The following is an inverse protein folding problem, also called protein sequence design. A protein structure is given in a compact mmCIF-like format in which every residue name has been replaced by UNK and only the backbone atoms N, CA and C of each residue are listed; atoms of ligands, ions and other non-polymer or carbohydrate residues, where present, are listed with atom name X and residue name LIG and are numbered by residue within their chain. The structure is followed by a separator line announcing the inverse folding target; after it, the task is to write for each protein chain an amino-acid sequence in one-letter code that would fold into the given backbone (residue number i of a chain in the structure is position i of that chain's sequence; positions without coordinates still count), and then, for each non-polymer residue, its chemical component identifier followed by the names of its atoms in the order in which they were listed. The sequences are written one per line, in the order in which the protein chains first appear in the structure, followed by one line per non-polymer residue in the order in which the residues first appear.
data_IF_747742002951
#
_entry.id   IF_747742002951
#
_cell.length_a   1.000
_cell.length_b   1.000
_cell.length_c   1.000
_cell.angle_alpha   90.00
_cell.angle_beta   90.00
_cell.angle_gamma   90.00
#
_symmetry.space_group_name_H-M   'P 1'
#
loop_
_entity.id
_entity.type
_entity.pdbx_description
1 polymer ?
#
# COMPACT_ATOMS: atom_id res chain seq x y z
N UNK A 1 11.93 4.76 20.18
CA UNK A 1 13.19 3.92 19.22
C UNK A 1 13.93 4.19 18.31
N UNK A 2 15.60 4.12 18.08
CA UNK A 2 15.65 3.98 16.64
C UNK A 2 16.00 3.18 16.07
N UNK A 3 15.47 2.27 15.08
CA UNK A 3 16.13 1.44 14.56
C UNK A 3 17.31 1.70 13.37
N UNK A 4 18.57 1.00 13.73
CA UNK A 4 19.35 1.31 12.31
C UNK A 4 19.84 -0.20 11.75
N UNK A 5 19.62 -0.14 10.42
CA UNK A 5 20.06 -0.91 9.67
C UNK A 5 20.90 -0.87 8.84
N UNK A 6 22.75 -1.79 9.10
CA UNK A 6 23.40 -1.76 7.55
C UNK A 6 23.60 -2.83 7.13
N UNK A 7 23.66 -2.54 5.53
CA UNK A 7 23.53 -3.70 4.65
C UNK A 7 25.86 -3.54 3.78
N UNK A 8 25.86 -4.65 4.21
CA UNK A 8 27.30 -4.81 3.53
C UNK A 8 27.99 -5.98 3.13
N UNK A 9 28.80 -5.87 1.91
CA UNK A 9 28.80 -8.04 1.10
C UNK A 9 30.13 -7.12 0.32
N UNK A 10 30.27 -8.52 0.07
CA UNK A 10 31.45 -8.55 -1.08
C UNK A 10 30.97 -9.08 -2.35
N UNK A 11 29.73 -9.59 -2.37
CA UNK A 11 29.22 -10.33 -3.37
C UNK A 11 28.11 -9.78 -3.77
N UNK A 12 27.26 -8.47 -2.48
CA UNK A 12 26.00 -7.78 -3.15
C UNK A 12 26.48 -6.76 -3.20
N UNK A 13 26.16 -6.19 -4.28
CA UNK A 13 26.00 -4.37 -4.54
C UNK A 13 24.94 -3.86 -4.26
N UNK A 14 24.79 -2.69 -3.32
CA UNK A 14 24.11 -1.18 -3.62
C UNK A 14 23.95 -0.18 -3.67
N UNK A 15 22.80 0.25 -4.65
CA UNK A 15 22.66 1.54 -4.49
C UNK A 15 21.24 2.59 -4.32
N UNK A 16 21.84 2.97 -3.24
CA UNK A 16 20.48 4.11 -2.84
C UNK A 16 20.44 5.55 -3.59
N UNK A 17 18.82 5.54 -4.17
CA UNK A 17 18.39 6.73 -4.98
C UNK A 17 17.57 7.34 -4.22
N UNK A 18 16.81 8.31 -4.39
CA UNK A 18 15.61 9.16 -4.39
C UNK A 18 15.12 9.58 -5.35
N UNK A 19 13.35 9.18 -5.65
CA UNK A 19 12.88 10.62 -6.49
C UNK A 19 12.05 11.44 -5.58
N UNK A 20 11.78 12.60 -5.68
CA UNK A 20 11.30 14.07 -5.20
C UNK A 20 10.25 14.29 -5.80
N UNK A 21 9.01 14.96 -5.33
CA UNK A 21 8.21 15.64 -5.62
C UNK A 21 7.09 14.36 -6.06
N UNK A 22 6.67 13.45 -5.63
CA UNK A 22 5.85 12.30 -6.07
C UNK A 22 4.42 12.62 -5.69
N UNK A 23 4.41 13.68 -4.97
CA UNK A 23 2.59 14.20 -5.29
C UNK A 23 2.20 15.02 -6.16
N UNK A 24 3.17 14.80 -7.36
CA UNK A 24 2.62 15.83 -8.54
C UNK A 24 2.54 14.39 -9.10
N UNK A 25 2.29 13.01 -9.09
CA UNK A 25 1.38 12.11 -9.72
C UNK A 25 2.21 12.03 -10.92
N UNK A 26 3.74 11.53 -10.74
CA UNK A 26 4.38 11.50 -12.34
C UNK A 26 5.25 10.35 -12.25
N UNK A 27 4.59 8.86 -12.29
CA UNK A 27 5.35 7.94 -12.53
C UNK A 27 6.66 7.87 -13.54
N UNK A 28 6.84 9.01 -14.31
CA UNK A 28 8.05 9.60 -15.10
C UNK A 28 8.94 9.96 -13.73
N UNK A 29 9.24 10.76 -13.00
CA UNK A 29 9.74 11.17 -12.23
C UNK A 29 10.45 10.04 -11.39
N UNK A 30 9.42 9.40 -11.30
CA UNK A 30 9.94 7.85 -9.94
C UNK A 30 11.01 6.85 -11.02
N UNK A 31 10.20 6.73 -12.28
CA UNK A 31 11.10 5.72 -13.35
C UNK A 31 12.76 6.52 -13.46
N UNK A 32 12.66 7.85 -13.71
CA UNK A 32 14.02 8.16 -13.92
C UNK A 32 15.09 7.84 -12.69
N UNK A 33 14.63 8.42 -11.93
CA UNK A 33 14.97 8.28 -10.85
C UNK A 33 16.13 6.72 -10.69
N UNK A 34 15.05 5.71 -10.47
CA UNK A 34 15.33 4.35 -10.99
C UNK A 34 16.49 3.79 -11.24
N UNK A 35 16.15 4.62 -12.63
CA UNK A 35 16.72 4.12 -14.15
C UNK A 35 18.23 4.63 -13.91
N UNK A 36 18.33 5.90 -13.28
CA UNK A 36 19.49 6.86 -12.79
C UNK A 36 20.31 5.66 -11.54
N UNK A 37 19.67 5.35 -10.90
CA UNK A 37 20.29 4.64 -9.77
C UNK A 37 20.80 3.47 -10.33
N UNK A 38 19.73 2.40 -11.40
CA UNK A 38 20.14 1.61 -11.99
C UNK A 38 21.74 1.06 -12.56
N UNK A 39 21.48 2.39 -13.22
CA UNK A 39 23.07 2.92 -14.32
C UNK A 39 23.77 2.67 -13.57
N UNK A 40 23.71 3.53 -12.45
CA UNK A 40 24.92 3.89 -11.91
C UNK A 40 25.25 2.32 -10.73
N UNK A 41 24.33 1.78 -10.90
CA UNK A 41 24.62 0.49 -9.67
C UNK A 41 25.97 -0.47 -11.01
N UNK A 42 25.59 -0.76 -12.17
CA UNK A 42 26.85 -1.44 -12.95
C UNK A 42 26.25 -2.69 -13.03
N UNK A 43 25.07 -3.11 -12.06
CA UNK A 43 24.70 -4.67 -12.02
C UNK A 43 23.52 -4.82 -12.26
N UNK A 44 22.68 -5.38 -12.82
CA UNK A 44 21.08 -5.53 -13.04
C UNK A 44 20.79 -5.90 -11.50
N UNK A 45 20.06 -4.86 -10.77
CA UNK A 45 19.11 -5.22 -9.36
C UNK A 45 18.50 -6.45 -9.43
N UNK A 46 18.44 -7.32 -8.16
CA UNK A 46 17.74 -8.59 -8.04
C UNK A 46 16.23 -8.07 -7.26
N UNK A 47 16.61 -6.93 -6.20
CA UNK A 47 15.09 -6.48 -5.25
C UNK A 47 15.62 -4.86 -5.05
N UNK A 48 14.55 -4.42 -4.49
CA UNK A 48 14.06 -3.02 -4.61
C UNK A 48 13.15 -2.95 -3.11
N UNK A 49 14.48 -2.10 -2.13
CA UNK A 49 13.71 -1.82 -0.84
C UNK A 49 12.80 -0.21 -1.18
N UNK A 50 12.11 0.13 -0.80
CA UNK A 50 11.18 1.53 -0.73
C UNK A 50 10.95 2.16 0.48
N UNK A 51 11.28 3.55 0.51
CA UNK A 51 9.87 4.27 2.11
C UNK A 51 10.07 5.33 1.37
N UNK A 52 8.83 5.31 0.88
CA UNK A 52 8.07 6.63 0.16
C UNK A 52 7.10 7.52 1.21
N UNK A 53 7.15 8.57 1.58
CA UNK A 53 6.88 9.72 1.89
C UNK A 53 5.29 8.88 2.03
N UNK A 54 4.46 9.45 3.63
CA UNK A 54 3.33 8.82 3.99
C UNK A 54 2.13 9.19 4.23
N UNK A 55 2.24 10.50 3.21
CA UNK A 55 0.64 11.47 3.27
C UNK A 55 0.89 12.01 2.08
N UNK A 56 -0.23 12.00 1.60
CA UNK A 56 -0.67 12.86 -0.46
C UNK A 56 0.22 12.06 -1.52
N UNK A 57 0.54 10.44 -1.32
CA UNK A 57 1.11 9.93 -2.22
C UNK A 57 0.29 8.99 -3.08
N UNK A 58 0.11 8.74 -4.13
CA UNK A 58 -0.37 7.55 -5.02
C UNK A 58 0.22 6.27 -5.35
N UNK A 59 0.04 5.28 -4.52
CA UNK A 59 0.44 4.15 -4.38
C UNK A 59 0.69 3.46 -5.47
N UNK A 60 -0.62 3.78 -6.46
CA UNK A 60 -1.13 2.72 -7.57
C UNK A 60 -0.19 3.62 -8.65
N UNK A 61 0.65 4.72 -8.78
CA UNK A 61 1.30 5.47 -9.68
C UNK A 61 2.77 5.49 -9.09
N UNK A 62 2.92 5.30 -7.71
CA UNK A 62 4.19 5.11 -7.26
C UNK A 62 4.76 3.58 -8.02
N UNK A 63 3.86 2.51 -7.82
CA UNK A 63 4.06 1.18 -8.09
C UNK A 63 4.43 1.09 -9.55
N UNK A 64 3.27 2.18 -10.24
CA UNK A 64 3.70 1.79 -11.49
C UNK A 64 5.01 2.71 -12.09
N UNK A 65 5.52 3.32 -11.41
CA UNK A 65 6.64 4.16 -11.93
C UNK A 65 7.60 3.27 -11.57
N UNK A 66 7.93 2.83 -10.47
CA UNK A 66 8.56 1.81 -9.89
C UNK A 66 9.03 0.55 -11.09
N UNK A 67 7.14 -0.08 -11.04
CA UNK A 67 7.20 -1.49 -12.67
C UNK A 67 7.55 -0.81 -13.80
N UNK A 68 7.95 0.23 -14.34
CA UNK A 68 8.15 0.98 -15.43
C UNK A 68 9.91 0.75 -15.56
N UNK A 69 10.11 0.98 -14.63
CA UNK A 69 11.59 0.93 -14.72
C UNK A 69 12.54 -0.61 -14.34
N UNK A 70 11.78 -0.95 -13.40
CA UNK A 70 11.90 -2.32 -12.96
C UNK A 70 11.80 -3.84 -13.63
N UNK A 71 10.48 -3.73 -14.06
CA UNK A 71 9.87 -4.82 -14.78
C UNK A 71 8.44 -4.88 -13.79
N UNK A 72 8.02 -5.96 -14.55
CA UNK A 72 6.42 -5.96 -13.96
C UNK A 72 6.28 -6.89 -12.67
N UNK A 73 7.19 -7.83 -12.69
CA UNK A 73 7.22 -9.10 -11.90
C UNK A 73 8.66 -8.25 -10.85
N UNK A 74 8.98 -7.28 -10.88
CA UNK A 74 10.45 -7.15 -10.02
C UNK A 74 9.84 -7.04 -8.39
N UNK A 75 10.38 -7.55 -7.40
CA UNK A 75 10.58 -7.68 -6.16
C UNK A 75 10.83 -6.36 -5.85
N UNK A 76 9.84 -5.50 -5.56
CA UNK A 76 9.59 -4.39 -4.69
C UNK A 76 8.85 -4.31 -2.85
N UNK A 77 9.92 -4.03 -1.85
CA UNK A 77 9.31 -4.38 -0.38
C UNK A 77 9.57 -2.98 0.18
N UNK A 78 9.13 -2.84 1.01
CA UNK A 78 8.81 -1.48 1.94
C UNK A 78 7.89 -1.23 2.34
N UNK A 79 7.64 -0.04 3.25
CA UNK A 79 6.41 0.59 3.52
C UNK A 79 6.47 2.52 4.03
N UNK A 80 5.32 3.08 3.74
CA UNK A 80 5.31 4.53 3.59
C UNK A 80 6.02 4.75 5.46
N UNK A 81 6.73 5.76 5.03
CA UNK A 81 6.69 6.75 6.46
C UNK A 81 5.35 6.77 7.16
N UNK A 82 5.81 6.68 8.52
CA UNK A 82 4.61 7.55 9.50
C UNK A 82 4.76 8.28 10.82
N UNK A 83 3.82 8.99 10.75
CA UNK A 83 3.90 10.14 11.84
C UNK A 83 2.76 9.90 12.86
N UNK A 84 2.77 8.63 13.12
CA UNK A 84 1.83 8.83 14.46
C UNK A 84 0.35 8.95 14.24
N UNK A 85 0.05 9.05 13.24
CA UNK A 85 -1.31 9.67 12.69
C UNK A 85 -1.43 11.00 13.17
N UNK A 86 -0.67 11.99 13.11
CA UNK A 86 -0.91 13.34 13.78
C UNK A 86 -0.80 14.23 12.69
N UNK A 87 -0.69 13.88 11.18
CA UNK A 87 -1.28 14.33 10.07
C UNK A 87 -0.62 15.38 10.14
N UNK A 88 0.59 15.70 10.53
CA UNK A 88 2.00 16.96 10.19
C UNK A 88 2.32 16.69 9.12
N UNK A 89 2.80 15.38 8.47
CA UNK A 89 3.41 14.87 7.25
C UNK A 89 4.84 13.78 7.89
N UNK A 90 5.35 13.30 6.91
CA UNK A 90 6.22 12.52 7.15
C UNK A 90 7.87 13.16 6.53
N UNK A 91 9.24 12.64 7.32
CA UNK A 91 10.48 13.07 6.85
C UNK A 91 11.27 11.61 6.12
N UNK A 92 11.75 12.17 4.97
CA UNK A 92 12.53 10.98 4.20
C UNK A 92 13.96 11.83 4.35
N UNK A 93 14.90 10.50 4.30
CA UNK A 93 16.62 10.86 4.46
C UNK A 93 17.29 10.09 3.54
N UNK A 94 17.69 11.10 2.56
CA UNK A 94 19.05 10.90 1.14
C UNK A 94 20.08 11.36 1.90
N UNK A 95 21.00 10.53 1.62
CA UNK A 95 22.97 11.36 1.98
C UNK A 95 22.39 12.61 2.87
N UNK A 96 22.80 13.98 2.89
CA UNK A 96 22.55 15.49 3.81
C UNK A 96 21.10 15.52 3.57
N UNK A 97 20.47 15.57 2.51
CA UNK A 97 19.19 16.10 1.95
C UNK A 97 18.48 15.16 3.30
N UNK A 98 17.10 16.28 3.76
CA UNK A 98 15.78 15.79 4.36
C UNK A 98 14.68 16.33 3.48
N UNK A 99 13.96 15.50 3.29
CA UNK A 99 12.51 15.46 1.96
C UNK A 99 11.24 15.26 2.76
N UNK A 100 10.38 15.84 2.54
CA UNK A 100 9.01 16.00 3.18
C UNK A 100 7.94 15.04 1.89
N UNK A 101 8.81 15.09 0.96
CA UNK A 101 7.90 14.63 -0.35
C UNK A 101 8.69 13.75 -1.12
N UNK A 102 8.98 12.67 -0.93
CA UNK A 102 10.23 11.87 -1.94
C UNK A 102 9.83 9.97 -1.22
N UNK A 103 10.35 9.54 -2.61
CA UNK A 103 10.54 8.05 -2.31
C UNK A 103 12.05 7.90 -2.39
N UNK A 104 13.11 8.00 -1.38
CA UNK A 104 14.11 6.83 -1.20
C UNK A 104 14.00 5.34 -1.23
N UNK A 105 14.89 5.00 -2.30
CA UNK A 105 14.82 3.24 -2.32
C UNK A 105 16.33 2.63 -2.27
N UNK A 106 16.26 1.57 -2.64
CA UNK A 106 17.60 1.24 -2.04
C UNK A 106 17.46 -0.04 -3.39
N UNK A 107 18.53 0.08 -4.65
CA UNK A 107 18.49 -1.24 -5.16
C UNK A 107 19.64 -2.43 -4.86
N UNK A 108 19.48 -3.77 -4.84
CA UNK A 108 20.37 -4.58 -4.45
C UNK A 108 20.42 -5.68 -5.79
N UNK A 109 21.97 -5.49 -6.42
CA UNK A 109 21.87 -6.82 -6.98
C UNK A 109 23.17 -7.91 -6.51
N UNK A 110 23.60 -8.76 -7.33
CA UNK A 110 24.35 -9.84 -6.96
C UNK A 110 23.32 -11.21 -6.38
N UNK A 111 24.06 -12.62 -5.96
CA UNK A 111 23.45 -13.67 -6.35
C UNK A 111 22.60 -13.65 -4.81
N UNK A 112 21.92 -12.59 -4.53
CA UNK A 112 20.82 -12.33 -3.69
C UNK A 112 19.43 -13.64 -3.34
N UNK A 113 19.61 -14.65 -2.78
CA UNK A 113 18.05 -15.56 -2.15
C UNK A 113 17.20 -14.21 -1.35
N UNK A 114 16.18 -14.22 -1.64
CA UNK A 114 15.18 -13.96 -0.86
C UNK A 114 13.85 -14.71 -0.88
N UNK A 115 13.03 -14.83 -0.09
CA UNK A 115 12.08 -15.32 0.20
C UNK A 115 10.70 -14.41 0.91
N UNK A 116 9.90 -14.44 0.66
CA UNK A 116 8.65 -13.28 1.51
C UNK A 116 7.08 -14.21 1.58
N UNK A 117 6.34 -14.02 2.35
CA UNK A 117 4.83 -14.05 2.88
C UNK A 117 4.05 -13.24 2.97
N UNK A 118 3.26 -13.08 2.50
CA UNK A 118 1.80 -11.36 3.56
C UNK A 118 0.48 -12.79 3.23
N UNK A 119 0.95 -12.38 4.89
CA UNK A 119 -0.98 -12.81 5.71
C UNK A 119 -1.41 -11.63 6.09
N UNK A 120 -2.63 -11.32 6.57
CA UNK A 120 -2.84 -10.16 6.95
C UNK A 120 -3.76 -10.58 8.32
N UNK A 121 -4.30 -11.95 8.67
CA UNK A 121 -5.06 -12.45 9.70
C UNK A 121 -6.67 -11.71 9.58
N UNK A 122 -6.56 -10.89 8.33
CA UNK A 122 -8.23 -10.05 8.13
C UNK A 122 -9.21 -11.33 7.65
N UNK A 123 -10.56 -11.35 7.86
CA UNK A 123 -11.20 -12.34 6.88
C UNK A 123 -12.23 -11.51 6.66
N UNK A 124 -12.45 -11.65 4.95
CA UNK A 124 -13.67 -11.58 4.28
C UNK A 124 -14.63 -12.18 4.76
N UNK A 125 -15.81 -10.59 5.31
CA UNK A 125 -17.13 -11.59 5.57
C UNK A 125 -18.37 -11.26 4.85
N UNK A 126 -19.39 -11.51 5.14
CA UNK A 126 -20.92 -11.84 4.41
C UNK A 126 -20.91 -12.04 3.09
N UNK A 127 -21.34 -11.51 2.10
CA UNK A 127 -21.64 -11.23 0.57
C UNK A 127 -21.04 -10.32 0.06
N UNK A 128 -20.09 -10.98 -1.20
CA UNK A 128 -19.40 -10.13 -2.25
C UNK A 128 -20.86 -8.98 -2.81
N UNK A 129 -20.06 -7.54 -2.85
CA UNK A 129 -20.28 -6.33 -3.58
C UNK A 129 -19.58 -6.54 -4.22
N UNK A 130 -20.05 -5.69 -5.43
CA UNK A 130 -19.81 -5.24 -6.94
C UNK A 130 -19.42 -4.04 -6.85
N UNK A 131 -18.08 -3.46 -6.99
CA UNK A 131 -18.39 -1.70 -7.03
C UNK A 131 -18.52 -1.46 -8.36
N UNK A 132 -19.44 -0.22 -8.26
CA UNK A 132 -19.92 -0.24 -9.38
C UNK A 132 -20.16 1.35 -10.06
N UNK A 133 -19.59 1.93 -9.02
CA UNK A 133 -19.02 3.75 -9.31
C UNK A 133 -18.11 4.35 -8.14
N UNK A 134 -16.65 4.41 -8.79
CA UNK A 134 -15.73 4.45 -7.80
C UNK A 134 -15.22 5.26 -8.79
N UNK A 135 -14.08 6.70 -8.15
CA UNK A 135 -13.27 7.36 -8.86
C UNK A 135 -11.95 7.35 -7.85
N UNK A 136 -11.11 6.98 -8.46
CA UNK A 136 -9.73 6.49 -7.80
C UNK A 136 -9.70 5.88 -6.21
N UNK A 137 -9.76 6.11 -5.03
CA UNK A 137 -9.93 5.68 -3.71
C UNK A 137 -11.50 6.02 -3.23
N UNK A 138 -11.80 7.08 -3.73
CA UNK A 138 -13.80 7.32 -3.22
C UNK A 138 -14.63 6.35 -4.39
N UNK A 139 -15.13 5.69 -3.50
CA UNK A 139 -16.25 4.46 -3.81
C UNK A 139 -17.12 5.53 -3.32
N UNK A 140 -18.42 5.41 -4.50
CA UNK A 140 -19.74 6.05 -3.96
C UNK A 140 -20.70 4.50 -4.06
N UNK A 141 -20.63 3.69 -5.07
CA UNK A 141 -21.70 2.49 -5.32
C UNK A 141 -21.05 1.49 -4.83
N UNK A 142 -21.76 0.66 -4.34
CA UNK A 142 -21.31 -1.14 -4.10
C UNK A 142 -23.01 -1.64 -4.45
N UNK A 143 -22.93 -2.73 -4.89
CA UNK A 143 -24.06 -3.42 -5.90
C UNK A 143 -24.91 -2.27 -6.49
N UNK A 144 -25.87 -2.23 -5.37
CA UNK A 144 -27.55 -1.41 -5.74
C UNK A 144 -27.37 -0.36 -4.80
N UNK A 145 -26.25 -0.25 -3.73
CA UNK A 145 -26.54 0.92 -3.01
C UNK A 145 -25.28 1.81 -2.41
N UNK A 146 -25.66 2.76 -1.63
CA UNK A 146 -24.34 3.64 -1.59
C UNK A 146 -23.05 2.18 -0.98
N UNK A 147 -21.87 3.34 -1.11
CA UNK A 147 -21.03 2.48 0.02
C UNK A 147 -20.99 2.91 1.09
N UNK A 148 -21.78 3.97 1.91
CA UNK A 148 -21.71 4.42 3.48
C UNK A 148 -23.17 3.32 3.57
N UNK A 149 -23.90 3.04 2.54
CA UNK A 149 -25.50 2.46 3.29
C UNK A 149 -24.72 0.85 3.23
N UNK A 150 -23.93 0.11 2.38
CA UNK A 150 -23.13 -1.02 2.64
C UNK A 150 -22.56 -1.43 3.91
N UNK A 151 -21.66 -0.33 4.13
CA UNK A 151 -20.95 -0.57 5.42
C UNK A 151 -22.15 -0.35 6.75
N UNK A 152 -22.72 0.23 6.50
CA UNK A 152 -23.96 0.72 7.97
C UNK A 152 -25.20 -0.83 7.88
N UNK A 153 -25.39 -1.40 6.96
CA UNK A 153 -25.94 -2.84 7.01
C UNK A 153 -25.12 -4.24 7.40
N UNK A 154 -24.06 -3.86 7.55
CA UNK A 154 -23.06 -4.87 8.32
C UNK A 154 -22.78 -4.30 9.38
N UNK A 155 -22.15 -2.71 10.03
CA UNK A 155 -22.14 -2.65 11.45
C UNK A 155 -23.29 -2.30 11.85
N UNK A 156 -24.69 -2.25 11.58
CA UNK A 156 -25.58 -1.64 12.44
C UNK A 156 -26.06 -0.20 11.62
N UNK A 157 -27.24 0.24 11.79
CA UNK A 157 -27.60 1.28 11.27
C UNK A 157 -27.41 2.76 12.58
N UNK A 158 -27.48 2.46 13.86
CA UNK A 158 -27.64 3.21 14.55
C UNK A 158 -26.00 3.51 14.44
N UNK A 159 -24.76 2.72 13.94
CA UNK A 159 -23.30 2.53 13.83
C UNK A 159 -23.03 4.23 13.07
N UNK A 160 -22.14 5.55 13.63
CA UNK A 160 -21.88 6.43 12.79
C UNK A 160 -20.56 6.32 12.78
N UNK A 161 -20.20 5.80 11.37
CA UNK A 161 -19.01 5.57 10.75
C UNK A 161 -18.03 7.15 11.04
N UNK A 162 -17.10 6.76 11.83
CA UNK A 162 -16.49 8.19 12.22
C UNK A 162 -17.02 8.37 13.41
N UNK A 163 -17.27 8.36 14.62
CA UNK A 163 -17.64 7.79 15.21
C UNK A 163 -17.22 7.47 16.53
N UNK A 164 -18.36 5.91 15.85
CA UNK A 164 -18.38 4.51 16.25
C UNK A 164 -17.53 3.53 16.02
N UNK A 165 -16.66 4.17 14.31
CA UNK A 165 -15.74 2.95 13.70
C UNK A 165 -14.61 3.84 13.86
N UNK A 166 -13.18 3.51 14.24
CA UNK A 166 -11.63 3.85 14.14
C UNK A 166 -11.34 4.35 12.83
N UNK A 167 -11.44 4.86 11.73
CA UNK A 167 -10.22 4.72 10.16
C UNK A 167 -9.09 3.88 11.13
N UNK A 168 -9.22 2.55 9.70
CA UNK A 168 -8.71 1.15 9.48
C UNK A 168 -9.46 0.21 10.27
N UNK A 169 -10.53 0.28 11.01
CA UNK A 169 -11.53 -0.75 11.60
C UNK A 169 -12.04 -1.15 9.80
N UNK A 170 -12.41 -2.57 10.31
CA UNK A 170 -13.43 -2.80 8.94
C UNK A 170 -12.92 -2.86 7.40
N UNK A 171 -11.61 -2.98 7.54
CA UNK A 171 -10.80 -2.34 5.68
C UNK A 171 -11.16 -3.72 4.60
N UNK A 172 -11.69 -2.85 3.34
CA UNK A 172 -12.39 -3.75 1.89
C UNK A 172 -11.16 -4.57 1.65
N UNK A 173 -11.65 -5.81 1.74
CA UNK A 173 -11.15 -7.02 0.74
C UNK A 173 -11.55 -6.66 -0.46
N UNK A 174 -10.09 -5.88 -1.59
CA UNK A 174 -10.44 -6.14 -2.91
C UNK A 174 -10.25 -7.15 -3.64
N UNK A 175 -10.56 -8.08 -4.36
CA UNK A 175 -10.39 -9.51 -4.49
C UNK A 175 -9.80 -9.11 -6.21
N UNK A 176 -8.85 -10.25 -6.32
CA UNK A 176 -7.97 -9.87 -7.69
C UNK A 176 -9.18 -10.45 -8.52
N UNK A 177 -8.64 -10.76 -9.92
CA UNK A 177 -8.85 -11.44 -11.08
C UNK A 177 -9.91 -12.88 -10.78
N UNK A 178 -8.69 -13.40 -10.03
CA UNK A 178 -9.02 -15.43 -9.67
C UNK A 178 -9.58 -15.26 -8.60
N UNK A 179 -10.35 -14.15 -8.11
CA UNK A 179 -11.47 -14.24 -7.04
C UNK A 179 -11.49 -15.00 -5.69
N UNK A 180 -9.83 -15.42 -5.50
CA UNK A 180 -9.51 -16.27 -4.53
C UNK A 180 -8.05 -15.22 -3.57
N UNK A 181 -7.67 -14.48 -4.00
CA UNK A 181 -6.33 -13.43 -3.64
C UNK A 181 -7.24 -12.02 -3.73
N UNK A 182 -6.80 -11.29 -2.32
CA UNK A 182 -7.55 -10.11 -2.25
C UNK A 182 -6.58 -9.10 -1.30
N UNK A 183 -6.40 -7.65 -1.57
CA UNK A 183 -5.90 -7.11 -0.74
C UNK A 183 -6.51 -6.07 -0.22
N UNK A 184 -6.31 -5.57 0.84
CA UNK A 184 -6.83 -4.51 1.84
C UNK A 184 -6.57 -3.27 1.34
N UNK A 185 -8.05 -2.25 1.69
CA UNK A 185 -8.33 -0.93 1.64
C UNK A 185 -8.67 -0.48 2.85
N UNK A 186 -8.23 0.37 3.56
CA UNK A 186 -8.36 0.49 5.11
C UNK A 186 -9.49 1.87 4.53
N UNK A 187 -10.19 1.95 5.51
CA UNK A 187 -11.64 3.20 5.40
C UNK A 187 -10.83 4.49 5.92
N UNK A 188 -10.59 5.34 4.88
CA UNK A 188 -9.59 6.73 5.81
C UNK A 188 -10.86 7.62 6.20
N UNK A 189 -11.73 8.06 5.60
CA UNK A 189 -13.05 9.20 5.77
C UNK A 189 -14.17 8.83 4.90
N UNK A 190 -14.98 9.50 5.07
CA UNK A 190 -16.42 9.18 4.17
C UNK A 190 -17.34 10.34 4.16
N UNK A 191 -17.85 10.76 3.18
CA UNK A 191 -19.16 11.77 3.26
C UNK A 191 -20.76 10.93 2.87
N UNK A 192 -20.94 11.46 4.06
CA UNK A 192 -22.68 11.12 3.97
C UNK A 192 -23.16 11.82 3.38
N UNK A 193 -23.18 13.13 2.64
CA UNK A 193 -24.20 13.71 1.69
C UNK A 193 -23.77 13.00 0.38
N UNK A 194 -22.68 12.45 -0.22
CA UNK A 194 -22.25 12.01 -1.57
C UNK A 194 -22.75 9.78 -1.03
N UNK A 195 -23.42 9.88 0.14
CA UNK A 195 -22.93 8.27 0.37
C UNK A 195 -21.53 7.33 0.04
N UNK A 196 -20.75 8.10 0.18
CA UNK A 196 -19.50 7.71 -0.46
C UNK A 196 -18.52 7.63 0.51
N UNK A 197 -17.39 6.65 0.60
CA UNK A 197 -16.47 5.91 1.42
C UNK A 197 -14.93 6.31 0.51
N UNK A 198 -13.93 7.06 1.27
CA UNK A 198 -12.47 7.39 0.85
C UNK A 198 -11.66 6.46 1.85
N UNK A 199 -10.83 4.81 0.60
CA UNK A 199 -9.85 4.46 1.31
C UNK A 199 -8.43 4.63 0.97
N UNK A 200 -7.58 3.81 1.73
CA UNK A 200 -6.41 4.15 1.44
C UNK A 200 -5.35 3.27 0.40
N UNK A 201 -5.68 4.04 -0.83
CA UNK A 201 -5.43 3.95 -2.58
C UNK A 201 -6.35 3.05 -3.00
N UNK A 202 -6.19 2.96 -4.36
CA UNK A 202 -7.55 3.23 -5.65
C UNK A 202 -8.21 1.49 -5.15
N UNK A 203 -9.63 1.81 -4.96
CA UNK A 203 -10.15 1.07 -5.85
C UNK A 203 -11.09 0.77 -7.07
N UNK A 204 -10.60 -0.15 -7.65
CA UNK A 204 -11.32 -0.13 -9.06
C UNK A 204 -12.95 -0.18 -9.27
N UNK A 205 -13.23 0.36 -10.22
CA UNK A 205 -14.65 0.03 -10.68
C UNK A 205 -14.70 -1.35 -11.20
N UNK A 206 -15.99 -2.08 -10.93
CA UNK A 206 -16.05 -3.53 -11.39
C UNK A 206 -15.49 -4.02 -10.41
N UNK A 207 -14.36 -3.62 -9.31
CA UNK A 207 -13.87 -4.94 -8.50
C UNK A 207 -15.08 -5.51 -7.73
N UNK A 208 -14.87 -6.64 -7.34
CA UNK A 208 -15.50 -7.40 -6.33
C UNK A 208 -14.61 -7.37 -5.19
N UNK A 209 -15.68 -6.95 -3.88
CA UNK A 209 -15.03 -6.41 -2.51
C UNK A 209 -16.23 -7.18 -1.79
N UNK A 210 -14.90 -7.18 -0.07
CA UNK A 210 -16.13 -7.73 0.77
C UNK A 210 -15.90 -6.75 2.32
N UNK A 211 -16.34 -6.74 3.03
CA UNK A 211 -16.11 -6.19 4.42
C UNK A 211 -15.03 -6.98 4.73
N UNK A 212 -14.12 -6.76 5.73
CA UNK A 212 -13.20 -7.59 6.46
C UNK A 212 -13.54 -7.24 7.93
N UNK A 213 -13.13 -8.36 8.61
CA UNK A 213 -12.99 -8.49 10.27
C UNK A 213 -11.79 -8.87 10.68
N UNK A 214 -10.89 -8.55 11.54
CA UNK A 214 -9.85 -9.65 12.43
C UNK A 214 -10.06 -10.24 13.61
N UNK A 215 -9.13 -11.21 14.28
CA UNK A 215 -9.66 -11.02 15.52
C UNK A 215 -8.15 -11.67 16.45
N UNK A 216 -7.51 -11.85 17.19
CA UNK A 216 -5.93 -11.79 17.90
C UNK A 216 -6.15 -13.17 17.73
N UNK A 217 -6.70 -14.27 17.29
CA UNK A 217 -6.11 -15.58 17.18
C UNK A 217 -6.03 -15.81 15.34
N UNK A 218 -6.64 -14.95 14.32
CA UNK A 218 -6.39 -14.34 13.26
C UNK A 218 -5.30 -13.49 12.78
N UNK A 219 -5.14 -12.79 13.41
CA UNK A 219 -4.00 -11.87 13.18
C UNK A 219 -2.55 -13.04 13.92
N UNK A 220 -2.70 -13.52 14.66
CA UNK A 220 -1.49 -14.82 15.28
C UNK A 220 -1.09 -15.48 14.21
N UNK A 221 -2.19 -15.88 13.69
CA UNK A 221 -2.31 -17.36 12.80
C UNK A 221 -1.87 -16.82 11.25
N UNK A 222 -2.13 -15.65 11.24
CA UNK A 222 -1.50 -14.81 9.66
C UNK A 222 0.00 -14.35 9.85
N UNK A 223 0.32 -14.27 10.68
CA UNK A 223 1.99 -14.13 11.20
C UNK A 223 2.74 -14.71 11.16
N UNK A 224 2.05 -16.05 11.37
CA UNK A 224 2.90 -17.72 11.65
C UNK A 224 2.89 -18.15 9.91
N UNK A 225 1.17 -17.64 9.38
CA UNK A 225 1.51 -18.80 7.68
C UNK A 225 2.53 -17.77 7.15
N UNK A 226 2.78 -16.21 6.72
CA UNK A 226 3.59 -15.66 6.78
C UNK A 226 4.82 -15.85 6.34
N UNK A 227 5.09 -16.21 7.88
CA UNK A 227 6.79 -16.73 7.72
C UNK A 227 6.90 -18.20 7.06
N UNK A 228 5.80 -19.49 7.08
CA UNK A 228 6.04 -20.43 6.76
C UNK A 228 5.53 -20.78 5.29
N UNK A 229 5.05 -19.45 4.21
CA UNK A 229 4.92 -19.18 3.20
C UNK A 229 5.46 -18.89 2.25
N UNK A 230 7.02 -18.30 3.08
CA UNK A 230 7.80 -17.16 2.48
C UNK A 230 8.64 -17.72 2.26
#
# INVERSE_FOLDING_TARGET
SIVLMLFSSRELHFKAGVADRVSEDSPANIKKAVETAKSSLGKAPALCIITPNGWNINCDLLIEGLKQALGESFPIFGGTAGDQWRGTGTYQFYNSNVFTDAVPFLLIAGPLLFSFGVESGWMPIEEKGKVTQAEKNVVFKISNQSALDYYKNYLGEDIDIGTDVVPGDYPLAVFEEDGKNFYLRALQSFNKEKGSITFTGNVPEGATVQITHANRDKIIEGAKNSVNSA
#
